data_IF_331527128019
#
_entry.id   IF_331527128019
#
_cell.length_a   1.000
_cell.length_b   1.000
_cell.length_c   1.000
_cell.angle_alpha   90.00
_cell.angle_beta   90.00
_cell.angle_gamma   90.00
#
_symmetry.space_group_name_H-M   'P 1'
#
loop_
_entity.id
_entity.type
_entity.pdbx_description
1 polymer ?
#
# COMPACT_ATOMS: atom_id res chain seq x y z
N UNK A 1 8.33 -4.35 9.67
CA UNK A 1 7.31 -4.93 10.26
C UNK A 1 7.24 -4.15 11.79
N UNK A 2 8.07 -4.75 12.41
CA UNK A 2 7.76 -4.59 14.07
C UNK A 2 8.69 -3.31 14.20
N UNK A 3 9.53 -2.52 12.61
CA UNK A 3 10.61 -1.42 12.91
C UNK A 3 9.68 -0.70 11.44
N UNK A 4 9.89 0.63 11.47
CA UNK A 4 10.06 1.29 10.06
C UNK A 4 11.72 1.47 9.73
N UNK A 5 11.97 1.48 8.32
CA UNK A 5 13.04 1.73 7.62
C UNK A 5 13.47 3.11 7.37
N UNK A 6 12.07 3.87 7.61
CA UNK A 6 12.20 5.50 7.48
C UNK A 6 12.16 6.17 8.78
N UNK A 7 13.52 7.02 8.67
CA UNK A 7 13.53 7.88 10.03
C UNK A 7 12.41 8.63 10.47
N UNK A 8 12.04 8.84 11.30
CA UNK A 8 10.74 9.84 11.78
C UNK A 8 9.49 9.14 11.19
N UNK A 9 9.40 8.02 10.72
CA UNK A 9 7.95 7.13 10.31
C UNK A 9 7.58 5.73 12.00
N UNK A 10 8.56 6.31 12.85
CA UNK A 10 8.02 5.35 13.65
C UNK A 10 6.87 5.81 14.69
N UNK A 11 5.94 5.21 14.82
CA UNK A 11 4.50 5.26 15.82
C UNK A 11 4.18 4.89 17.09
N UNK A 12 3.73 5.02 18.16
CA UNK A 12 3.67 4.67 18.94
C UNK A 12 3.04 2.85 19.24
N UNK A 13 3.83 1.77 19.67
CA UNK A 13 3.47 0.64 19.57
C UNK A 13 4.25 -0.11 18.64
N UNK A 14 4.88 0.54 17.50
CA UNK A 14 5.94 0.26 16.72
C UNK A 14 7.05 -0.60 17.72
N UNK A 15 6.88 -1.77 17.62
CA UNK A 15 8.03 -2.57 18.99
C UNK A 15 7.84 -4.08 18.07
N UNK A 16 8.91 -4.66 18.89
CA UNK A 16 9.38 -6.07 18.65
C UNK A 16 7.99 -6.53 19.18
N UNK A 17 7.40 -7.57 17.91
CA UNK A 17 6.34 -8.53 18.86
C UNK A 17 4.86 -7.78 18.65
N UNK A 18 5.27 -6.40 17.27
CA UNK A 18 3.79 -6.04 17.00
C UNK A 18 3.16 -7.31 15.87
N UNK A 19 4.12 -7.91 15.11
CA UNK A 19 3.80 -8.68 14.12
C UNK A 19 3.04 -9.85 14.91
N UNK A 20 3.37 -10.49 16.02
CA UNK A 20 2.62 -11.65 16.86
C UNK A 20 1.35 -11.01 17.08
N UNK A 21 1.21 -9.71 17.69
CA UNK A 21 -0.17 -9.04 17.95
C UNK A 21 -0.95 -8.86 16.59
N UNK A 22 -0.51 -8.70 15.79
CA UNK A 22 -1.65 -8.68 14.64
C UNK A 22 -1.45 -10.06 14.41
N UNK A 23 -0.82 -11.25 14.00
CA UNK A 23 -1.22 -12.24 14.21
C UNK A 23 -2.24 -12.70 14.94
N UNK A 24 -2.45 -12.33 16.16
CA UNK A 24 -3.41 -12.88 17.24
C UNK A 24 -4.43 -12.11 16.92
N UNK A 25 -4.92 -10.94 16.39
CA UNK A 25 -5.48 -10.11 15.97
C UNK A 25 -6.94 -11.06 15.11
N UNK A 26 -6.14 -11.50 13.80
CA UNK A 26 -6.54 -12.44 12.44
C UNK A 26 -6.60 -14.03 13.11
N UNK A 27 -6.51 -14.58 14.16
CA UNK A 27 -6.11 -15.66 14.82
C UNK A 27 -7.99 -16.41 14.02
N UNK A 28 -9.32 -15.98 14.14
CA UNK A 28 -10.24 -16.39 13.83
C UNK A 28 -10.76 -16.65 12.12
N UNK A 29 -9.23 -16.19 11.78
CA UNK A 29 -10.00 -15.64 9.90
C UNK A 29 -9.22 -16.85 9.27
N UNK A 30 -9.74 -17.51 8.98
CA UNK A 30 -8.72 -18.59 8.45
C UNK A 30 -8.19 -18.39 6.54
N UNK A 31 -9.07 -17.47 6.43
CA UNK A 31 -8.85 -16.44 4.97
C UNK A 31 -7.98 -15.27 4.34
N UNK A 32 -7.57 -15.01 5.83
CA UNK A 32 -6.16 -14.27 6.21
C UNK A 32 -4.74 -14.65 5.92
N UNK A 33 -4.12 -14.34 5.17
CA UNK A 33 -2.49 -14.10 4.92
C UNK A 33 -1.95 -13.23 5.08
N UNK A 34 -0.96 -13.11 6.51
CA UNK A 34 -0.04 -12.36 6.92
C UNK A 34 1.11 -12.55 6.46
N UNK A 35 2.03 -11.02 5.56
CA UNK A 35 3.18 -11.68 5.06
C UNK A 35 4.37 -10.56 6.08
N UNK A 36 4.95 -11.16 6.52
CA UNK A 36 5.84 -10.00 7.53
C UNK A 36 7.09 -9.81 6.11
N UNK A 37 7.76 -8.37 6.40
CA UNK A 37 8.95 -7.95 5.21
C UNK A 37 8.57 -6.81 4.76
N UNK A 38 9.82 -6.34 4.40
CA UNK A 38 9.87 -4.86 3.37
C UNK A 38 9.25 -4.77 2.51
N UNK A 39 8.63 -3.83 1.82
CA UNK A 39 8.23 -3.68 0.56
C UNK A 39 9.06 -3.49 -0.16
N UNK A 40 9.34 -3.90 -1.79
CA UNK A 40 8.63 -5.39 -2.10
C UNK A 40 8.91 -5.94 -1.99
N UNK A 41 10.19 -6.41 -1.45
CA UNK A 41 10.71 -7.49 -1.09
C UNK A 41 10.06 -8.81 -0.37
N UNK A 42 9.14 -8.57 0.08
CA UNK A 42 8.28 -9.23 1.10
C UNK A 42 7.37 -10.23 -0.07
N UNK A 43 7.22 -9.72 -1.38
CA UNK A 43 6.50 -10.14 -2.62
C UNK A 43 6.91 -11.49 -3.18
N UNK A 44 8.38 -11.77 -2.74
CA UNK A 44 9.29 -13.16 -3.25
C UNK A 44 8.58 -14.14 -2.38
N UNK A 45 7.79 -14.04 -0.93
CA UNK A 45 6.98 -14.98 -0.03
C UNK A 45 5.90 -15.42 -0.75
N UNK A 46 5.22 -14.34 -1.95
CA UNK A 46 3.97 -14.61 -2.44
C UNK A 46 3.56 -13.72 -2.41
N UNK A 47 2.70 -13.38 -3.69
CA UNK A 47 1.30 -12.17 -4.31
C UNK A 47 0.51 -12.85 -4.08
N UNK A 48 -0.42 -13.02 -4.23
CA UNK A 48 -2.04 -12.94 -5.44
C UNK A 48 -1.35 -12.93 -6.40
N UNK A 49 -2.35 -13.87 -7.10
CA UNK A 49 -2.40 -13.70 -9.33
C UNK A 49 -3.14 -12.73 -9.35
N UNK A 50 -4.11 -12.71 -8.54
CA UNK A 50 -5.49 -11.92 -8.88
C UNK A 50 -5.69 -11.19 -7.69
N UNK A 51 -6.03 -9.50 -8.30
CA UNK A 51 -6.35 -8.84 -7.27
C UNK A 51 -7.31 -8.22 -7.23
N UNK A 52 -8.61 -7.93 -6.49
CA UNK A 52 -10.12 -7.39 -6.80
C UNK A 52 -9.56 -6.00 -6.05
N UNK A 53 -8.80 -6.09 -4.88
CA UNK A 53 -8.87 -4.55 -4.16
C UNK A 53 -7.43 -4.55 -3.47
N UNK A 54 -6.76 -3.49 -4.19
CA UNK A 54 -5.70 -3.05 -3.33
C UNK A 54 -5.45 -1.76 -2.63
N UNK A 55 -5.25 -2.21 -1.64
CA UNK A 55 -5.15 -0.76 -0.59
C UNK A 55 -3.67 -0.26 -0.13
N UNK A 56 -2.96 0.62 -0.41
CA UNK A 56 -1.55 1.19 -0.35
C UNK A 56 -1.75 2.18 0.75
N UNK A 57 -0.80 1.78 1.69
CA UNK A 57 -0.72 2.97 2.90
C UNK A 57 0.88 2.34 3.27
N UNK A 58 1.55 3.38 3.10
CA UNK A 58 3.39 3.15 3.82
C UNK A 58 3.59 4.35 4.03
N UNK A 59 2.68 5.56 3.47
CA UNK A 59 3.80 6.95 4.21
C UNK A 59 4.37 7.10 3.63
N UNK A 60 5.31 6.40 2.33
CA UNK A 60 6.14 6.33 1.96
C UNK A 60 6.09 6.05 0.20
N UNK A 61 6.91 7.08 -0.66
CA UNK A 61 6.21 6.91 -1.82
C UNK A 61 7.31 6.04 -2.81
N UNK A 62 8.70 5.83 -2.18
CA UNK A 62 9.12 4.85 -3.20
C UNK A 62 8.84 3.27 -2.88
N UNK A 63 8.46 2.99 -1.48
CA UNK A 63 7.24 2.01 -0.97
C UNK A 63 6.56 1.52 -1.86
N UNK A 64 5.36 2.85 -2.23
CA UNK A 64 4.34 3.09 -2.81
C UNK A 64 4.30 2.59 -4.57
N UNK A 65 5.59 2.87 -5.22
CA UNK A 65 5.72 3.39 -6.30
C UNK A 65 6.00 1.68 -6.87
N UNK A 66 7.30 0.93 -5.61
CA UNK A 66 7.49 -0.14 -5.56
C UNK A 66 6.46 -1.49 -5.90
N UNK A 67 5.34 -1.21 -4.67
CA UNK A 67 4.08 -1.88 -4.50
C UNK A 67 3.68 -1.57 -6.25
N UNK A 68 3.20 -0.07 -6.55
CA UNK A 68 2.51 -0.22 -7.74
C UNK A 68 3.22 -1.23 -8.67
N UNK A 69 4.49 -0.93 -8.82
CA UNK A 69 5.14 -1.47 -9.50
C UNK A 69 5.15 -3.24 -9.89
N UNK A 70 5.18 -4.09 -8.68
CA UNK A 70 4.95 -5.26 -8.43
C UNK A 70 3.61 -5.58 -8.71
N UNK A 71 2.63 -4.75 -8.15
CA UNK A 71 1.22 -5.38 -8.14
C UNK A 71 -0.03 -4.96 -9.05
N UNK A 72 0.04 -3.88 -10.12
CA UNK A 72 -0.67 -3.31 -10.41
C UNK A 72 -1.01 -4.36 -11.63
N UNK A 73 -0.83 -4.81 -12.29
CA UNK A 73 -0.64 -5.77 -13.53
C UNK A 73 -1.66 -6.65 -12.76
N UNK A 74 -1.49 -7.12 -11.42
CA UNK A 74 -2.32 -8.15 -10.74
C UNK A 74 -3.53 -7.53 -10.61
N UNK A 75 -3.94 -6.70 -10.57
CA UNK A 75 -5.42 -5.90 -10.41
C UNK A 75 -6.30 -6.51 -11.61
N UNK A 76 -7.14 -7.17 -11.28
CA UNK A 76 -8.51 -7.35 -12.00
C UNK A 76 -8.67 -6.17 -12.67
N UNK A 77 -9.46 -6.30 -14.63
CA UNK A 77 -10.13 -5.35 -14.39
C UNK A 77 -11.88 -5.34 -14.12
N UNK A 78 -11.73 -3.96 -13.91
CA UNK A 78 -12.98 -3.53 -12.59
C UNK A 78 -12.50 -3.18 -11.55
N UNK A 79 -11.41 -3.69 -11.08
CA UNK A 79 -10.64 -3.77 -9.85
C UNK A 79 -10.25 -2.58 -8.98
N UNK A 80 -10.31 -2.48 -8.04
CA UNK A 80 -9.82 -0.84 -7.22
C UNK A 80 -8.91 -0.67 -6.37
N UNK A 81 -7.37 0.11 -6.98
CA UNK A 81 -6.73 0.74 -5.97
C UNK A 81 -7.16 1.93 -5.40
N UNK A 82 -6.62 1.79 -3.95
CA UNK A 82 -6.76 3.11 -2.84
C UNK A 82 -5.36 3.09 -2.93
N UNK A 83 -5.36 4.63 -2.81
CA UNK A 83 -3.73 5.15 -2.51
C UNK A 83 -4.53 5.91 -1.27
N UNK A 84 -3.80 5.75 0.16
CA UNK A 84 -4.52 6.04 1.01
C UNK A 84 -3.56 7.67 1.20
N UNK A 85 -2.66 8.14 1.32
CA UNK A 85 -2.04 9.76 1.75
C UNK A 85 -2.51 10.69 0.10
N UNK A 86 -2.69 10.04 -0.76
CA UNK A 86 -3.00 10.86 -1.70
C UNK A 86 -3.31 12.34 -2.24
N UNK A 87 -4.05 12.95 -1.47
CA UNK A 87 -4.28 14.30 -1.27
C UNK A 87 -3.75 15.06 0.28
N UNK A 88 -3.03 14.34 0.85
CA UNK A 88 -2.32 14.92 2.01
C UNK A 88 -1.37 15.88 1.73
N UNK A 89 -1.50 16.79 2.61
CA UNK A 89 -0.50 17.80 2.37
C UNK A 89 0.71 17.87 3.56
N UNK A 90 1.64 18.69 3.62
CA UNK A 90 2.74 18.82 3.91
C UNK A 90 4.03 17.20 3.63
N UNK A 91 4.29 16.73 4.59
CA UNK A 91 5.46 15.75 4.00
C UNK A 91 4.87 14.91 3.58
N UNK A 92 3.78 14.30 3.42
CA UNK A 92 2.70 13.27 2.34
C UNK A 92 2.62 13.81 0.95
N UNK A 93 3.11 15.43 0.22
CA UNK A 93 2.75 15.86 -0.55
C UNK A 93 3.33 15.13 -1.80
N UNK A 94 4.88 14.45 -1.52
CA UNK A 94 5.76 13.49 -2.28
C UNK A 94 5.01 12.09 -2.96
N UNK A 95 4.10 11.59 -1.97
CA UNK A 95 3.33 11.16 -2.84
C UNK A 95 2.29 11.11 -3.87
N UNK A 96 1.24 12.16 -3.28
CA UNK A 96 0.58 12.14 -4.66
C UNK A 96 1.65 13.06 -5.89
N UNK A 97 2.85 13.55 -5.71
CA UNK A 97 3.12 13.93 -7.03
C UNK A 97 3.93 12.72 -7.82
N UNK A 98 4.76 11.63 -7.00
CA UNK A 98 4.93 10.22 -7.63
C UNK A 98 4.15 9.39 -7.79
N UNK A 99 2.62 9.25 -7.90
CA UNK A 99 1.27 8.46 -7.98
C UNK A 99 1.65 9.25 -9.32
N UNK A 100 0.95 10.34 -9.55
CA UNK A 100 0.00 11.40 -10.47
C UNK A 100 1.09 11.00 -11.67
N UNK A 101 2.32 11.28 -11.73
CA UNK A 101 3.40 11.00 -12.95
C UNK A 101 2.67 9.05 -13.11
N UNK A 102 3.12 8.36 -12.32
CA UNK A 102 3.33 6.79 -12.58
C UNK A 102 2.26 6.45 -13.06
N UNK A 103 0.91 7.14 -13.20
CA UNK A 103 -0.58 6.86 -13.47
C UNK A 103 -0.69 7.12 -14.45
N UNK A 104 -0.20 8.69 -14.96
CA UNK A 104 -0.06 9.37 -16.20
C UNK A 104 0.01 8.50 -17.35
N UNK A 105 1.45 8.33 -16.60
CA UNK A 105 2.71 7.07 -17.69
C UNK A 105 1.51 6.17 -18.10
N UNK A 106 0.54 5.79 -17.46
CA UNK A 106 0.18 4.49 -18.01
C UNK A 106 -1.51 5.06 -18.18
N UNK A 107 -1.97 6.29 -18.35
CA UNK A 107 -3.04 6.45 -18.93
C UNK A 107 -4.36 6.44 -17.89
N UNK A 108 -4.09 6.20 -16.82
CA UNK A 108 -4.74 6.38 -15.68
C UNK A 108 -5.06 7.83 -14.87
N UNK A 109 -6.55 7.71 -14.42
CA UNK A 109 -6.81 8.92 -13.72
C UNK A 109 -7.05 8.58 -12.07
N UNK A 110 -6.49 9.22 -10.99
CA UNK A 110 -6.91 9.13 -9.82
C UNK A 110 -8.24 10.23 -9.57
N UNK A 111 -9.26 9.13 -8.74
CA UNK A 111 -10.24 9.76 -8.34
C UNK A 111 -9.77 10.52 -6.53
N UNK A 112 -9.76 12.21 -6.42
CA UNK A 112 -9.66 12.36 -5.22
C UNK A 112 -10.47 12.05 -4.02
N UNK A 113 -10.83 11.35 -3.14
CA UNK A 113 -11.66 11.37 -2.21
C UNK A 113 -11.63 12.45 -1.07
N UNK A 114 -12.57 13.23 -0.42
CA UNK A 114 -12.81 14.05 0.50
C UNK A 114 -11.85 13.93 2.04
N UNK A 115 -11.39 11.99 1.88
CA UNK A 115 -10.87 11.94 3.13
C UNK A 115 -9.64 11.83 2.94
N UNK A 116 -8.96 12.58 2.10
CA UNK A 116 -7.35 12.30 1.58
C UNK A 116 -6.79 11.06 0.91
N UNK A 117 -7.86 10.34 0.62
CA UNK A 117 -7.57 8.87 -0.05
C UNK A 117 -7.77 8.88 -1.83
N UNK A 118 -7.18 8.45 -2.50
CA UNK A 118 -7.28 8.25 -3.65
C UNK A 118 -7.74 6.94 -4.40
N UNK A 119 -8.57 7.21 -5.24
CA UNK A 119 -9.37 6.01 -5.79
C UNK A 119 -8.62 5.86 -7.31
N UNK A 120 -8.38 4.95 -7.99
CA UNK A 120 -7.86 4.26 -9.33
C UNK A 120 -8.65 3.25 -9.71
N UNK A 121 -9.89 3.01 -10.84
CA UNK A 121 -9.96 1.84 -11.43
C UNK A 121 -9.78 1.40 -12.35
N UNK A 122 -9.02 0.06 -12.41
CA UNK A 122 -8.43 -0.55 -13.16
C UNK A 122 -9.02 -0.89 -14.42
N UNK A 123 -8.37 -0.91 -15.36
CA UNK A 123 -9.41 -1.27 -16.70
C UNK A 123 -9.06 -2.69 -17.36
#
# INVERSE_FOLDING_TARGET
FDYNPVEGHAFEGQEQGLFDKVKQRFADYPQVRLVAGLLPKAFEQGAPERVALLHIDLNNVEGEIAVLEALFDKVSPGGIIVLDDYEWAGVYRPQKIGEDRWFDDRHYRIFPLPTGQGIVLKR
#
